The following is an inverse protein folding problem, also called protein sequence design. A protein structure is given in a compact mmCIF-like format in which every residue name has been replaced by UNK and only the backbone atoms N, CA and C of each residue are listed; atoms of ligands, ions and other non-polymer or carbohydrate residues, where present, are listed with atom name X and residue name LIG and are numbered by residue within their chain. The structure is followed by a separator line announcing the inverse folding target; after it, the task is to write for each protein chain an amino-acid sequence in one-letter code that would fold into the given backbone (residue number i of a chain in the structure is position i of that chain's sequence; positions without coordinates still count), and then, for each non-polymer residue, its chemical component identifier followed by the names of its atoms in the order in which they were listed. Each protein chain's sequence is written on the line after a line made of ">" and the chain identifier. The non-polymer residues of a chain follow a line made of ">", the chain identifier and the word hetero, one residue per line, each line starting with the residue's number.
data_IF_075231209381
#
_entry.id   IF_075231209381
#
_cell.length_a   1.000
_cell.length_b   1.000
_cell.length_c   1.000
_cell.angle_alpha   90.00
_cell.angle_beta   90.00
_cell.angle_gamma   90.00
#
_symmetry.space_group_name_H-M   'P 1'
#
loop_
_entity.id
_entity.type
_entity.pdbx_description
1 polymer ?
2 water ?
#
# COMPACT_ATOMS: atom_id res chain seq x y z
N UNK A 17 -15.67 -2.06 2.00
CA UNK A 17 -14.47 -2.90 2.03
C UNK A 17 -13.25 -2.15 1.47
N UNK A 18 -13.14 -2.05 0.12
CA UNK A 18 -12.04 -1.34 -0.54
C UNK A 18 -12.03 0.15 -0.15
N UNK A 19 -13.22 0.73 0.07
CA UNK A 19 -13.30 2.13 0.45
C UNK A 19 -12.79 2.33 1.87
N UNK A 20 -13.00 1.33 2.75
CA UNK A 20 -12.48 1.36 4.12
C UNK A 20 -10.96 1.16 4.09
N UNK A 21 -10.44 0.40 3.10
CA UNK A 21 -8.99 0.20 2.91
C UNK A 21 -8.41 1.52 2.42
N UNK A 22 -9.09 2.16 1.45
CA UNK A 22 -8.67 3.44 0.85
C UNK A 22 -8.62 4.51 1.95
N UNK A 23 -9.66 4.58 2.81
CA UNK A 23 -9.71 5.56 3.90
C UNK A 23 -8.58 5.41 4.90
N UNK A 24 -8.19 4.17 5.25
CA UNK A 24 -7.10 3.96 6.20
C UNK A 24 -5.75 4.42 5.64
N UNK A 25 -5.50 4.14 4.36
CA UNK A 25 -4.26 4.52 3.71
C UNK A 25 -4.26 6.04 3.49
N UNK A 26 -5.42 6.64 3.14
CA UNK A 26 -5.43 8.10 2.98
C UNK A 26 -5.16 8.82 4.33
N UNK A 27 -5.63 8.23 5.44
CA UNK A 27 -5.42 8.79 6.77
C UNK A 27 -3.92 8.70 7.12
N UNK A 28 -3.25 7.63 6.69
CA UNK A 28 -1.80 7.45 6.89
C UNK A 28 -1.03 8.41 6.01
N UNK A 29 -1.44 8.58 4.75
CA UNK A 29 -0.80 9.55 3.85
C UNK A 29 -0.89 10.94 4.47
N UNK A 30 -2.08 11.29 5.02
CA UNK A 30 -2.32 12.59 5.63
C UNK A 30 -1.48 12.82 6.88
N UNK A 31 -1.18 11.76 7.62
CA UNK A 31 -0.35 11.84 8.81
C UNK A 31 1.06 12.26 8.40
N UNK A 32 1.59 11.64 7.34
CA UNK A 32 2.93 11.97 6.85
C UNK A 32 2.97 13.34 6.19
N UNK A 33 1.92 13.71 5.44
CA UNK A 33 1.85 15.03 4.79
C UNK A 33 1.77 16.14 5.83
N UNK A 34 1.04 15.88 6.94
CA UNK A 34 0.90 16.86 8.03
C UNK A 34 2.22 17.07 8.78
N UNK A 35 2.98 15.98 9.03
CA UNK A 35 4.29 16.02 9.70
C UNK A 35 5.25 16.82 8.83
N UNK A 36 5.21 16.57 7.50
CA UNK A 36 6.01 17.29 6.52
C UNK A 36 5.68 18.79 6.51
N UNK A 37 4.40 19.15 6.31
CA UNK A 37 3.95 20.55 6.24
C UNK A 37 4.11 21.32 7.56
N UNK A 38 4.21 20.57 8.65
CA UNK A 38 4.47 21.08 9.99
C UNK A 38 5.96 21.20 10.27
N UNK A 39 6.77 20.71 9.33
CA UNK A 39 8.23 20.77 9.40
C UNK A 39 8.91 19.80 10.34
N UNK A 40 8.22 18.74 10.77
CA UNK A 40 8.82 17.76 11.68
C UNK A 40 9.59 16.70 10.90
N UNK A 41 9.18 16.42 9.64
CA UNK A 41 9.88 15.44 8.80
C UNK A 41 10.32 16.11 7.50
N UNK A 42 11.41 15.60 6.88
CA UNK A 42 11.95 16.16 5.64
C UNK A 42 11.16 15.68 4.42
N UNK A 43 11.35 16.35 3.27
CA UNK A 43 10.66 15.94 2.04
C UNK A 43 11.07 14.52 1.66
N UNK A 44 12.36 14.13 1.89
CA UNK A 44 12.87 12.78 1.55
C UNK A 44 12.21 11.71 2.37
N UNK A 45 12.13 11.93 3.69
CA UNK A 45 11.52 11.03 4.65
C UNK A 45 10.03 10.84 4.28
N UNK A 46 9.34 11.94 3.90
CA UNK A 46 7.94 11.90 3.52
C UNK A 46 7.75 11.10 2.23
N UNK A 47 8.60 11.34 1.23
CA UNK A 47 8.44 10.59 -0.05
C UNK A 47 8.70 9.10 0.18
N UNK A 48 9.68 8.76 1.00
CA UNK A 48 9.96 7.34 1.23
C UNK A 48 8.83 6.67 1.99
N UNK A 49 8.19 7.38 2.93
CA UNK A 49 7.05 6.82 3.65
C UNK A 49 5.87 6.62 2.69
N UNK A 50 5.64 7.56 1.76
CA UNK A 50 4.53 7.40 0.80
C UNK A 50 4.75 6.23 -0.10
N UNK A 51 5.99 6.05 -0.55
CA UNK A 51 6.35 4.92 -1.39
C UNK A 51 6.11 3.61 -0.65
N UNK A 52 6.44 3.53 0.64
CA UNK A 52 6.19 2.32 1.44
C UNK A 52 4.71 2.05 1.50
N UNK A 53 3.91 3.09 1.74
CA UNK A 53 2.47 2.99 1.79
C UNK A 53 1.87 2.52 0.47
N UNK A 54 2.32 3.09 -0.65
CA UNK A 54 1.81 2.73 -1.97
C UNK A 54 2.19 1.30 -2.39
N UNK A 55 3.38 0.86 -2.00
CA UNK A 55 3.90 -0.47 -2.26
C UNK A 55 3.03 -1.51 -1.53
N UNK A 56 2.60 -1.22 -0.29
CA UNK A 56 1.73 -2.12 0.47
C UNK A 56 0.38 -2.18 -0.19
N UNK A 57 -0.11 -1.05 -0.73
CA UNK A 57 -1.36 -0.98 -1.47
C UNK A 57 -1.25 -1.83 -2.74
N UNK A 58 -0.12 -1.70 -3.46
CA UNK A 58 0.06 -2.50 -4.68
C UNK A 58 0.00 -4.01 -4.35
N UNK A 59 0.76 -4.46 -3.34
CA UNK A 59 0.84 -5.88 -2.96
C UNK A 59 -0.50 -6.39 -2.48
N UNK A 60 -1.21 -5.55 -1.73
CA UNK A 60 -2.51 -5.96 -1.23
C UNK A 60 -3.58 -6.06 -2.34
N UNK A 61 -3.57 -5.17 -3.34
CA UNK A 61 -4.51 -5.26 -4.47
C UNK A 61 -4.22 -6.53 -5.31
N UNK A 62 -2.93 -6.86 -5.51
CA UNK A 62 -2.59 -8.09 -6.25
C UNK A 62 -3.12 -9.31 -5.49
N UNK A 63 -3.01 -9.31 -4.17
CA UNK A 63 -3.47 -10.48 -3.38
C UNK A 63 -4.99 -10.53 -3.24
N UNK A 64 -5.67 -9.40 -3.19
CA UNK A 64 -7.12 -9.41 -2.99
C UNK A 64 -7.95 -9.37 -4.27
N UNK A 65 -7.35 -8.96 -5.39
CA UNK A 65 -8.10 -8.80 -6.63
C UNK A 65 -7.52 -9.62 -7.76
N UNK A 66 -6.27 -9.36 -8.13
CA UNK A 66 -5.64 -10.06 -9.26
C UNK A 66 -5.59 -11.56 -9.02
N UNK A 67 -5.39 -11.97 -7.75
CA UNK A 67 -5.31 -13.38 -7.40
C UNK A 67 -6.47 -14.23 -7.93
N UNK A 68 -7.67 -13.62 -8.03
CA UNK A 68 -8.94 -14.22 -8.47
C UNK A 68 -8.89 -14.81 -9.86
N UNK A 69 -7.92 -14.39 -10.69
CA UNK A 69 -7.89 -14.92 -12.05
C UNK A 69 -6.63 -15.73 -12.25
N UNK A 70 -5.94 -16.09 -11.15
CA UNK A 70 -4.73 -16.89 -11.27
C UNK A 70 -5.11 -18.36 -11.30
N UNK A 71 -4.49 -19.19 -12.18
CA UNK A 71 -4.81 -20.61 -12.25
C UNK A 71 -4.46 -21.31 -10.94
N UNK A 72 -5.32 -22.24 -10.42
CA UNK A 72 -5.04 -22.90 -9.13
C UNK A 72 -3.64 -23.50 -8.92
N UNK A 73 -3.01 -24.03 -9.96
CA UNK A 73 -1.67 -24.62 -9.82
C UNK A 73 -0.56 -23.56 -9.61
N UNK A 74 -0.87 -22.25 -9.89
CA UNK A 74 0.06 -21.13 -9.74
C UNK A 74 -0.22 -20.30 -8.49
N UNK A 75 -1.28 -20.61 -7.74
CA UNK A 75 -1.64 -19.80 -6.57
C UNK A 75 -0.52 -19.70 -5.52
N UNK A 76 0.16 -20.81 -5.22
CA UNK A 76 1.28 -20.78 -4.26
C UNK A 76 2.45 -19.90 -4.78
N UNK A 77 2.86 -20.08 -6.04
CA UNK A 77 3.93 -19.29 -6.68
C UNK A 77 3.56 -17.78 -6.69
N UNK A 78 2.31 -17.47 -7.06
CA UNK A 78 1.85 -16.07 -7.08
C UNK A 78 1.94 -15.38 -5.73
N UNK A 79 1.46 -16.05 -4.66
CA UNK A 79 1.47 -15.45 -3.32
C UNK A 79 2.87 -15.14 -2.80
N UNK A 80 3.81 -16.05 -3.03
CA UNK A 80 5.17 -15.83 -2.58
C UNK A 80 5.86 -14.71 -3.35
N UNK A 81 5.67 -14.64 -4.67
CA UNK A 81 6.26 -13.58 -5.49
C UNK A 81 5.74 -12.20 -5.09
N UNK A 82 4.42 -12.09 -4.85
CA UNK A 82 3.75 -10.84 -4.46
C UNK A 82 4.25 -10.37 -3.10
N UNK A 83 4.32 -11.26 -2.12
CA UNK A 83 4.76 -10.89 -0.79
C UNK A 83 6.28 -10.73 -0.67
N UNK A 84 7.06 -11.51 -1.41
CA UNK A 84 8.53 -11.43 -1.33
C UNK A 84 9.11 -10.61 -2.47
#
# INVERSE_FOLDING_TARGET
>A
GAMGSGNQTRALLDDQARHLLTEQERATMMYYLAQYRGGTISVEAMVMALFELLNTHAKFSLLSEVRSIISPQDLDRFDHLVLRR
#
